data_IF_337232803703
#
_entry.id   IF_337232803703
#
_cell.length_a   1.000
_cell.length_b   1.000
_cell.length_c   1.000
_cell.angle_alpha   90.00
_cell.angle_beta   90.00
_cell.angle_gamma   90.00
#
_symmetry.space_group_name_H-M   'P 1'
#
loop_
_entity.id
_entity.type
_entity.pdbx_description
1 polymer ?
#
# COMPACT_ATOMS: atom_id res chain seq x y z
N UNK A 1 13.16 -54.31 57.22
CA UNK A 1 13.19 -55.14 56.86
C UNK A 1 12.20 -54.97 55.15
N UNK A 2 12.58 -54.43 54.43
CA UNK A 2 13.41 -54.38 53.33
C UNK A 2 13.50 -53.11 52.76
N UNK A 3 14.69 -52.26 52.47
CA UNK A 3 15.68 -52.55 51.62
C UNK A 3 15.22 -52.22 50.11
N UNK A 4 16.12 -50.91 49.81
CA UNK A 4 16.23 -51.10 48.20
C UNK A 4 15.62 -49.89 47.67
N UNK A 5 17.21 -48.96 47.64
CA UNK A 5 17.75 -47.92 46.60
C UNK A 5 17.70 -48.27 45.26
N UNK A 6 17.38 -47.49 44.35
CA UNK A 6 17.04 -46.90 43.21
C UNK A 6 17.66 -46.01 42.24
N UNK A 7 18.18 -44.99 42.64
CA UNK A 7 19.10 -44.18 42.44
C UNK A 7 19.40 -44.72 39.96
N UNK A 8 18.74 -44.29 39.29
CA UNK A 8 19.13 -44.55 38.15
C UNK A 8 19.36 -43.37 37.97
N UNK A 9 20.65 -42.75 38.02
CA UNK A 9 21.76 -42.10 37.16
C UNK A 9 21.50 -42.26 35.69
N UNK A 10 20.69 -41.00 35.19
CA UNK A 10 20.90 -41.35 33.25
C UNK A 10 22.12 -40.09 32.96
N UNK A 11 22.98 -39.82 33.49
CA UNK A 11 23.96 -39.27 32.38
C UNK A 11 23.79 -39.71 30.90
N UNK A 12 22.88 -38.94 29.68
CA UNK A 12 23.50 -39.18 28.49
C UNK A 12 24.09 -37.82 27.95
N UNK A 13 25.10 -37.77 27.34
CA UNK A 13 25.34 -37.55 26.16
C UNK A 13 25.21 -35.89 25.84
N UNK A 14 26.43 -34.85 26.14
CA UNK A 14 26.43 -33.94 25.37
C UNK A 14 27.10 -34.54 23.99
N UNK A 15 26.37 -34.34 22.43
CA UNK A 15 26.70 -34.58 21.49
C UNK A 15 25.89 -33.78 20.56
N UNK A 16 26.62 -32.68 19.92
CA UNK A 16 26.14 -31.53 18.88
C UNK A 16 25.14 -31.63 18.23
N UNK A 17 23.78 -31.12 18.31
CA UNK A 17 23.39 -30.78 16.91
C UNK A 17 22.69 -29.70 16.72
N UNK A 18 24.15 -29.47 15.39
CA UNK A 18 24.77 -28.33 14.09
C UNK A 18 23.37 -27.63 14.64
N UNK A 19 23.34 -26.47 14.81
CA UNK A 19 22.45 -25.36 14.72
C UNK A 19 22.28 -24.99 13.15
N UNK A 20 21.22 -25.67 13.16
CA UNK A 20 20.82 -25.37 11.59
C UNK A 20 19.66 -24.15 12.12
N UNK A 21 20.89 -22.91 11.87
CA UNK A 21 20.54 -21.59 11.23
C UNK A 21 20.10 -21.50 10.15
N UNK A 22 18.57 -22.02 10.27
CA UNK A 22 17.97 -22.11 9.05
C UNK A 22 18.04 -19.85 8.91
N UNK A 23 19.19 -19.85 8.28
CA UNK A 23 19.15 -18.54 7.56
C UNK A 23 17.69 -18.49 6.30
N UNK A 24 16.58 -18.08 7.44
CA UNK A 24 15.56 -17.26 6.77
C UNK A 24 16.03 -16.24 6.32
N UNK A 25 16.53 -16.06 5.00
CA UNK A 25 17.13 -15.07 4.41
C UNK A 25 15.77 -14.76 3.97
N UNK A 26 14.35 -13.84 4.54
CA UNK A 26 13.02 -13.37 4.45
C UNK A 26 13.47 -13.07 2.68
N UNK A 27 12.44 -14.23 2.21
CA UNK A 27 12.72 -13.73 0.65
C UNK A 27 12.03 -12.67 0.58
N UNK A 28 12.26 -11.19 0.88
CA UNK A 28 11.54 -9.90 0.40
C UNK A 28 10.54 -10.33 -0.64
N UNK A 29 9.46 -10.23 -0.47
CA UNK A 29 8.49 -10.46 -1.98
C UNK A 29 8.61 -9.47 -2.74
N UNK A 30 9.55 -9.74 -3.62
CA UNK A 30 9.97 -8.34 -4.47
C UNK A 30 8.84 -8.23 -5.21
N UNK A 31 8.46 -7.17 -5.36
CA UNK A 31 7.58 -6.86 -6.73
C UNK A 31 8.41 -6.62 -7.97
N UNK A 32 7.96 -7.39 -8.97
CA UNK A 32 8.75 -7.67 -10.23
C UNK A 32 8.11 -6.80 -11.30
N UNK A 33 9.10 -6.01 -11.97
CA UNK A 33 8.44 -5.42 -13.58
C UNK A 33 8.48 -6.23 -14.07
N UNK A 34 7.94 -6.72 -15.26
CA UNK A 34 8.20 -7.17 -16.65
C UNK A 34 7.71 -6.63 -17.56
N UNK A 35 8.17 -5.75 -18.31
CA UNK A 35 8.15 -4.53 -19.02
C UNK A 35 7.23 -3.19 -18.76
N UNK A 36 5.79 -3.93 -18.98
CA UNK A 36 5.01 -2.52 -18.43
C UNK A 36 3.88 -3.08 -17.13
N UNK A 37 3.91 -4.55 -16.69
CA UNK A 37 3.11 -5.14 -16.02
C UNK A 37 4.16 -5.41 -14.41
N UNK A 38 3.27 -4.78 -13.78
CA UNK A 38 3.82 -4.34 -12.35
C UNK A 38 3.23 -5.92 -11.39
N UNK A 39 4.24 -6.98 -10.79
CA UNK A 39 3.37 -7.88 -10.21
C UNK A 39 3.93 -7.88 -8.53
N UNK A 40 2.89 -7.55 -7.46
CA UNK A 40 3.38 -8.07 -6.34
C UNK A 40 2.71 -8.97 -5.55
N UNK A 41 3.40 -10.35 -5.13
CA UNK A 41 3.20 -11.61 -5.20
C UNK A 41 2.94 -11.90 -3.57
N UNK A 42 3.46 -10.65 -2.59
CA UNK A 42 3.25 -10.55 -1.10
C UNK A 42 1.62 -9.96 -1.12
N UNK A 43 1.39 -9.03 -1.70
CA UNK A 43 0.44 -8.58 -1.85
C UNK A 43 -0.80 -8.73 -2.61
N UNK A 44 -0.60 -9.66 -3.54
CA UNK A 44 -1.54 -10.34 -4.64
C UNK A 44 -2.10 -9.39 -5.52
N UNK A 45 -1.37 -8.38 -5.68
CA UNK A 45 -1.75 -7.57 -6.86
C UNK A 45 -1.34 -7.76 -8.35
N UNK A 46 -1.57 -7.25 -9.17
CA UNK A 46 -1.19 -6.98 -10.85
C UNK A 46 -2.09 -5.88 -11.41
N UNK A 47 -0.65 -5.19 -12.52
CA UNK A 47 -1.33 -3.66 -12.68
C UNK A 47 -0.17 -3.53 -13.61
N UNK A 48 -0.87 -3.34 -14.76
CA UNK A 48 -0.29 -2.35 -16.05
C UNK A 48 -0.02 -0.80 -16.01
N UNK A 49 1.21 -0.72 -15.96
CA UNK A 49 1.88 0.52 -15.95
C UNK A 49 1.41 1.29 -17.18
N UNK A 50 0.92 2.43 -17.14
CA UNK A 50 0.39 3.70 -18.34
C UNK A 50 1.53 3.49 -18.97
N UNK A 51 1.36 3.96 -20.32
CA UNK A 51 2.35 4.24 -20.86
C UNK A 51 3.02 5.91 -20.94
N UNK A 52 4.54 6.17 -21.00
CA UNK A 52 4.88 7.56 -20.56
C UNK A 52 5.11 7.61 -18.89
N UNK A 53 4.67 7.10 -18.09
CA UNK A 53 5.13 6.62 -16.64
C UNK A 53 6.44 6.18 -16.46
N UNK A 54 7.22 6.65 -15.73
CA UNK A 54 8.38 5.68 -15.18
C UNK A 54 8.03 5.22 -13.99
N UNK A 55 8.13 3.81 -13.79
CA UNK A 55 8.08 3.22 -12.38
C UNK A 55 9.27 3.78 -11.85
N UNK A 56 9.55 3.97 -10.33
CA UNK A 56 10.49 4.19 -9.35
C UNK A 56 9.99 2.50 -8.23
N UNK A 57 11.19 1.52 -8.13
CA UNK A 57 10.86 0.88 -7.49
C UNK A 57 11.59 0.99 -6.31
N UNK A 58 12.11 2.14 -5.75
CA UNK A 58 12.58 2.14 -4.34
C UNK A 58 11.05 2.50 -3.21
N UNK A 59 11.08 1.34 -2.82
CA UNK A 59 10.09 1.30 -1.67
C UNK A 59 10.25 2.35 -0.40
N UNK A 60 10.16 3.75 -0.66
CA UNK A 60 10.48 4.62 0.16
C UNK A 60 9.90 4.45 1.21
N UNK A 61 8.28 4.25 1.56
CA UNK A 61 7.88 4.34 2.56
C UNK A 61 7.01 2.38 2.91
N UNK A 62 6.71 2.24 3.97
CA UNK A 62 6.05 1.17 4.55
C UNK A 62 4.71 1.28 3.56
N UNK A 63 4.23 -0.23 3.56
CA UNK A 63 2.86 0.09 2.14
C UNK A 63 2.73 0.68 0.98
N UNK A 64 4.11 1.37 0.21
CA UNK A 64 4.30 1.98 -0.84
C UNK A 64 4.44 0.55 -1.87
N UNK A 65 3.92 0.17 -2.61
CA UNK A 65 4.09 -1.07 -3.01
C UNK A 65 4.79 -0.17 -4.77
N UNK A 66 4.29 0.83 -5.78
CA UNK A 66 5.12 1.49 -6.63
C UNK A 66 4.63 2.68 -6.28
N UNK A 67 6.09 3.67 -7.06
CA UNK A 67 5.75 5.21 -8.00
C UNK A 67 5.54 4.98 -8.99
N UNK A 68 4.83 5.83 -9.86
CA UNK A 68 4.97 6.04 -11.45
C UNK A 68 4.74 7.41 -11.22
N UNK A 69 6.22 8.12 -12.15
CA UNK A 69 6.56 9.63 -12.50
C UNK A 69 6.30 9.74 -13.96
N UNK A 70 5.83 11.04 -14.06
CA UNK A 70 6.12 11.61 -15.31
C UNK A 70 6.22 13.20 -15.51
N UNK A 71 6.95 13.52 -16.08
CA UNK A 71 7.71 14.89 -16.04
C UNK A 71 6.89 15.79 -16.90
N UNK A 72 6.41 15.34 -18.10
CA UNK A 72 5.29 16.59 -18.83
C UNK A 72 4.13 15.44 -19.45
N UNK A 73 2.95 16.57 -19.49
CA UNK A 73 3.23 17.22 -17.94
C UNK A 73 3.48 16.36 -16.46
N UNK A 74 3.73 16.81 -15.52
CA UNK A 74 3.65 16.50 -14.42
C UNK A 74 2.68 16.16 -13.66
N UNK A 75 2.98 14.89 -13.21
CA UNK A 75 1.97 13.50 -12.63
C UNK A 75 2.63 12.57 -11.90
N UNK A 76 1.97 11.98 -10.76
CA UNK A 76 2.55 10.97 -10.10
C UNK A 76 1.20 10.45 -9.30
N UNK A 77 1.56 8.84 -9.68
CA UNK A 77 0.43 8.13 -9.49
C UNK A 77 1.02 7.02 -8.39
N UNK A 78 1.32 6.65 -7.12
CA UNK A 78 1.32 6.16 -5.96
C UNK A 78 0.54 4.87 -5.34
N UNK A 79 0.78 3.71 -5.57
CA UNK A 79 -0.11 2.48 -5.59
C UNK A 79 0.33 1.99 -4.16
N UNK A 80 -0.67 1.77 -3.11
CA UNK A 80 -0.27 1.78 -2.01
C UNK A 80 -1.05 0.30 -1.32
N UNK A 81 -0.54 -0.60 -0.55
CA UNK A 81 -1.54 -1.91 0.14
C UNK A 81 -0.99 -2.09 1.30
N UNK A 82 -2.20 -2.24 2.18
CA UNK A 82 -2.61 -2.30 3.98
C UNK A 82 -3.48 -3.46 4.08
N UNK A 83 -2.93 -4.12 5.01
CA UNK A 83 -4.34 -5.12 5.21
C UNK A 83 -5.09 -4.42 6.28
N UNK A 84 -6.41 -5.13 5.77
CA UNK A 84 -7.57 -5.13 6.13
C UNK A 84 -7.50 -5.43 7.79
N UNK A 85 -7.12 -5.35 8.76
CA UNK A 85 -7.49 -5.42 9.77
C UNK A 85 -8.65 -5.50 10.88
N UNK A 86 -9.18 -6.64 11.48
CA UNK A 86 -10.36 -5.81 12.59
C UNK A 86 -10.47 -4.58 13.26
N UNK A 87 -9.14 -4.03 13.76
CA UNK A 87 -8.55 -2.82 14.47
C UNK A 87 -8.98 -1.79 13.35
N UNK A 88 -8.74 -1.30 12.01
CA UNK A 88 -8.73 -0.76 11.39
C UNK A 88 -10.14 -0.89 10.77
N UNK A 89 -10.88 -1.50 10.66
CA UNK A 89 -12.33 -1.74 10.83
C UNK A 89 -12.96 -0.74 11.77
N UNK A 90 -12.64 -1.33 12.62
CA UNK A 90 -13.37 -0.59 14.34
C UNK A 90 -12.88 0.47 14.43
N UNK A 91 -11.86 1.43 14.25
CA UNK A 91 -12.11 2.78 14.24
C UNK A 91 -12.76 3.64 13.03
N UNK A 92 -13.11 2.58 12.39
CA UNK A 92 -14.51 3.77 11.09
C UNK A 92 -15.28 4.55 11.54
N UNK A 93 -15.91 5.92 11.81
CA UNK A 93 -17.19 6.16 12.25
C UNK A 93 -18.06 5.17 12.54
N UNK A 94 -18.73 5.11 12.85
CA UNK A 94 -20.42 4.54 12.76
C UNK A 94 -21.20 4.27 11.50
N UNK A 95 -21.34 5.79 10.75
CA UNK A 95 -21.95 6.03 10.21
C UNK A 95 -22.03 5.61 8.60
N UNK A 96 -20.16 5.40 8.80
CA UNK A 96 -19.70 4.75 7.83
C UNK A 96 -19.83 2.94 7.90
N UNK A 97 -19.35 2.63 8.71
CA UNK A 97 -19.35 1.24 8.97
C UNK A 97 -20.44 0.47 9.13
N UNK A 98 -21.94 1.14 9.38
CA UNK A 98 -23.17 0.88 9.61
C UNK A 98 -23.86 0.52 8.03
N UNK A 99 -22.87 1.37 6.97
CA UNK A 99 -24.03 1.11 6.02
C UNK A 99 -24.31 -0.62 5.01
N UNK A 100 -25.36 -0.35 4.25
CA UNK A 100 -25.50 -1.47 3.42
C UNK A 100 -24.71 -1.55 2.45
N UNK A 101 -23.38 -0.84 2.16
CA UNK A 101 -22.52 -0.41 0.77
C UNK A 101 -21.52 -1.51 0.74
N UNK A 102 -20.71 -1.58 -0.07
CA UNK A 102 -19.58 -2.70 -0.29
C UNK A 102 -18.61 -1.99 0.40
N UNK A 103 -17.43 -3.23 1.10
CA UNK A 103 -16.16 -2.60 1.88
C UNK A 103 -15.55 -1.76 1.57
N UNK A 104 -15.28 -1.42 0.03
CA UNK A 104 -14.39 -0.53 -0.23
C UNK A 104 -14.62 1.14 -0.43
N UNK A 105 -16.35 1.09 -0.22
CA UNK A 105 -17.41 2.16 0.00
C UNK A 105 -17.16 3.22 1.55
N UNK A 106 -17.48 1.98 2.23
CA UNK A 106 -17.27 1.61 4.03
C UNK A 106 -16.10 2.72 3.85
N UNK A 107 -14.86 2.13 3.54
CA UNK A 107 -13.49 2.75 3.92
C UNK A 107 -13.64 4.06 3.19
N UNK A 108 -13.61 3.91 2.15
CA UNK A 108 -14.14 5.21 0.80
C UNK A 108 -14.82 6.72 1.92
N UNK A 109 -15.87 6.28 2.70
CA UNK A 109 -16.61 6.93 3.90
C UNK A 109 -15.82 7.50 5.04
N UNK A 110 -15.00 6.67 5.49
CA UNK A 110 -14.32 6.77 6.52
C UNK A 110 -13.05 7.49 6.21
N UNK A 111 -12.28 7.23 5.27
CA UNK A 111 -11.01 8.43 4.90
C UNK A 111 -11.69 9.50 3.98
N UNK A 112 -12.77 9.65 3.50
CA UNK A 112 -13.22 10.74 2.90
C UNK A 112 -13.56 11.88 4.64
N UNK A 113 -14.53 11.13 5.40
CA UNK A 113 -14.74 11.59 6.68
C UNK A 113 -13.30 12.35 7.56
N UNK A 114 -12.14 12.01 7.03
CA UNK A 114 -10.76 12.06 8.08
C UNK A 114 -10.45 13.27 6.97
N UNK A 115 -10.61 13.64 5.21
CA UNK A 115 -10.15 14.47 4.96
C UNK A 115 -10.70 15.64 4.96
N UNK A 116 -11.81 15.80 4.82
CA UNK A 116 -12.57 16.58 4.70
C UNK A 116 -12.69 17.71 5.86
N UNK A 117 -12.02 17.25 7.28
CA UNK A 117 -11.50 17.97 8.35
C UNK A 117 -10.95 19.27 7.68
N UNK A 118 -9.62 19.12 6.86
CA UNK A 118 -8.84 19.87 6.50
C UNK A 118 -8.73 20.00 4.77
N UNK A 119 -9.27 19.05 3.80
CA UNK A 119 -9.64 19.27 2.48
C UNK A 119 -11.10 19.46 1.99
N UNK A 120 -11.22 20.16 0.78
CA UNK A 120 -12.77 20.19 0.48
C UNK A 120 -12.67 19.00 -0.65
N UNK A 121 -13.48 17.71 -0.14
CA UNK A 121 -13.99 16.38 -0.63
C UNK A 121 -14.75 16.31 -1.55
N UNK A 122 -14.92 15.76 -2.74
CA UNK A 122 -15.73 15.35 -3.74
C UNK A 122 -16.63 14.50 -3.38
N UNK A 123 -17.46 14.22 -3.85
CA UNK A 123 -18.25 12.75 -3.55
C UNK A 123 -17.74 11.52 -4.01
N UNK A 124 -18.21 10.74 -3.54
CA UNK A 124 -17.62 9.47 -3.92
C UNK A 124 -18.27 8.10 -5.17
N UNK A 125 -17.38 8.23 -6.36
CA UNK A 125 -17.97 8.29 -7.33
C UNK A 125 -17.22 6.47 -7.66
N UNK A 126 -18.24 5.96 -8.40
CA UNK A 126 -17.39 4.10 -8.40
C UNK A 126 -16.68 4.27 -9.72
N UNK A 127 -15.79 3.18 -9.35
CA UNK A 127 -14.57 3.42 -10.52
C UNK A 127 -15.39 2.61 -11.78
N UNK A 128 -14.09 2.01 -12.63
CA UNK A 128 -14.42 1.05 -13.93
C UNK A 128 -15.48 0.02 -13.66
N UNK A 129 -16.10 0.02 -14.61
CA UNK A 129 -17.20 -1.00 -14.06
C UNK A 129 -16.80 -2.19 -14.92
N UNK A 130 -16.09 -2.03 -15.52
CA UNK A 130 -15.16 -3.54 -16.07
C UNK A 130 -14.66 -4.46 -15.19
N UNK A 131 -13.81 -3.58 -13.96
CA UNK A 131 -13.57 -4.36 -12.88
C UNK A 131 -14.53 -4.99 -12.39
N UNK A 132 -15.69 -4.90 -12.26
CA UNK A 132 -17.05 -5.87 -11.16
C UNK A 132 -16.44 -7.33 -11.70
N UNK A 133 -15.95 -7.28 -13.71
CA UNK A 133 -16.42 -8.76 -13.92
C UNK A 133 -14.68 -9.76 -13.69
N UNK A 134 -13.88 -8.68 -13.88
CA UNK A 134 -12.05 -9.32 -14.34
C UNK A 134 -11.64 -8.46 -13.33
N UNK A 135 -11.97 -7.85 -12.43
CA UNK A 135 -10.43 -7.03 -11.49
C UNK A 135 -11.05 -7.03 -10.17
N UNK A 136 -10.75 -6.26 -9.39
CA UNK A 136 -11.22 -5.82 -8.24
C UNK A 136 -12.35 -4.39 -8.03
N UNK A 137 -13.52 -4.55 -7.55
CA UNK A 137 -14.18 -3.43 -7.64
C UNK A 137 -13.67 -2.54 -6.42
N UNK A 138 -14.00 -1.41 -7.23
CA UNK A 138 -12.93 -0.42 -6.55
C UNK A 138 -14.46 0.95 -6.65
N UNK A 139 -13.69 2.19 -6.05
CA UNK A 139 -14.32 3.50 -5.85
C UNK A 139 -13.25 4.88 -5.67
N UNK A 140 -13.51 6.14 -5.92
CA UNK A 140 -12.52 7.01 -6.09
C UNK A 140 -13.19 8.16 -5.94
N UNK A 141 -12.63 8.80 -4.64
CA UNK A 141 -13.07 10.71 -4.97
C UNK A 141 -12.04 11.19 -5.21
N UNK A 142 -12.05 13.02 -5.46
CA UNK A 142 -11.01 13.96 -5.59
C UNK A 142 -11.36 14.84 -4.18
N UNK A 143 -10.17 15.62 -3.79
CA UNK A 143 -9.59 16.69 -3.09
C UNK A 143 -8.70 17.46 -3.73
N UNK A 144 -8.68 18.19 -3.21
CA UNK A 144 -7.63 19.47 -3.01
C UNK A 144 -6.80 19.43 -2.02
N UNK A 145 -5.56 19.49 -1.88
CA UNK A 145 -4.60 20.03 -0.43
C UNK A 145 -4.54 21.43 -0.31
N UNK A 146 -4.93 22.40 -1.37
CA UNK A 146 -4.77 23.34 -1.15
C UNK A 146 -3.22 23.75 -2.59
N UNK A 147 -2.85 22.81 -2.85
CA UNK A 147 -1.79 23.30 -3.60
C UNK A 147 -1.78 22.38 -5.12
N UNK A 148 -2.16 21.04 -4.75
CA UNK A 148 -2.53 20.21 -5.64
C UNK A 148 -3.69 19.64 -6.08
N UNK A 149 -4.57 18.74 -6.97
CA UNK A 149 -5.12 17.95 -7.12
C UNK A 149 -4.86 16.66 -7.24
N UNK A 150 -5.75 15.97 -5.98
CA UNK A 150 -5.63 14.50 -5.89
C UNK A 150 -7.02 13.93 -5.82
N UNK A 151 -6.80 12.65 -7.03
CA UNK A 151 -7.70 11.52 -6.63
C UNK A 151 -7.13 10.48 -5.88
N UNK A 152 -8.03 10.04 -5.39
CA UNK A 152 -7.89 9.02 -4.28
C UNK A 152 -8.88 7.72 -5.61
N UNK A 153 -8.47 6.80 -5.56
CA UNK A 153 -9.20 5.05 -5.27
C UNK A 153 -8.53 4.14 -4.66
N UNK A 154 -9.80 3.27 -4.20
CA UNK A 154 -9.26 2.40 -2.75
C UNK A 154 -10.23 1.06 -4.13
N UNK A 155 -9.27 -0.47 -3.46
CA UNK A 155 -10.05 -0.86 -4.50
C UNK A 155 -9.65 -2.36 -3.50
N UNK A 156 -10.72 -3.35 -2.45
CA UNK A 156 -10.38 -4.43 -1.77
C UNK A 156 -10.32 -5.28 -2.26
N UNK A 157 -9.61 -6.22 -1.81
CA UNK A 157 -9.49 -7.89 -2.00
C UNK A 157 -9.69 -8.11 -0.69
N UNK A 158 -10.02 -9.74 -0.46
CA UNK A 158 -9.94 -10.59 0.80
C UNK A 158 -9.65 -10.06 1.46
N UNK A 159 -8.30 -9.68 2.24
CA UNK A 159 -7.36 -9.06 3.10
C UNK A 159 -6.85 -7.96 3.32
N UNK A 160 -6.64 -6.80 1.78
CA UNK A 160 -6.23 -6.32 2.08
C UNK A 160 -6.95 -5.23 0.93
N UNK A 161 -6.98 -3.67 1.50
CA UNK A 161 -6.68 -2.28 0.97
C UNK A 161 -5.78 -2.15 -0.31
N UNK A 162 -6.19 -1.86 -1.53
CA UNK A 162 -4.92 -1.30 -2.77
C UNK A 162 -5.62 -0.39 -2.87
N UNK A 163 -4.71 1.03 -2.63
CA UNK A 163 -4.87 2.00 -2.56
C UNK A 163 -4.13 3.07 -4.03
N UNK A 164 -4.86 3.84 -4.51
CA UNK A 164 -4.18 4.35 -5.39
C UNK A 164 -4.66 6.28 -5.29
N UNK A 165 -3.14 6.63 -5.47
CA UNK A 165 -3.42 8.09 -5.54
C UNK A 165 -2.77 8.59 -6.24
N UNK A 166 -3.23 9.23 -7.24
CA UNK A 166 -2.99 10.33 -8.54
C UNK A 166 -2.96 11.82 -8.12
N UNK A 167 -1.65 12.56 -8.10
CA UNK A 167 -1.50 14.01 -7.80
C UNK A 167 -0.99 14.73 -8.77
N UNK A 168 -1.22 15.72 -9.04
CA UNK A 168 -1.23 16.67 -10.15
C UNK A 168 -1.10 18.18 -9.57
N UNK A 169 -0.23 18.90 -10.56
CA UNK A 169 0.06 20.26 -10.15
C UNK A 169 -0.91 21.17 -10.38
N UNK A 170 -1.42 21.31 -11.27
CA UNK A 170 -2.94 21.94 -11.42
C UNK A 170 -4.01 20.94 -11.80
N UNK A 171 -5.70 21.31 -12.35
CA UNK A 171 -6.19 21.36 -12.81
C UNK A 171 -6.86 20.73 -14.47
N UNK A 172 -5.72 21.50 -14.95
CA UNK A 172 -5.81 20.98 -16.29
C UNK A 172 -4.52 20.09 -16.28
N UNK A 173 -3.62 19.52 -15.87
CA UNK A 173 -2.76 18.14 -15.79
C UNK A 173 -4.14 17.34 -15.14
N UNK A 174 -4.76 17.16 -13.99
CA UNK A 174 -5.53 16.12 -13.90
C UNK A 174 -6.23 15.56 -15.00
N UNK A 175 -7.00 16.47 -15.90
CA UNK A 175 -7.76 15.88 -16.86
C UNK A 175 -6.67 14.88 -17.87
N UNK A 176 -5.48 15.75 -18.15
CA UNK A 176 -4.52 14.77 -19.02
C UNK A 176 -4.06 13.34 -17.87
N UNK A 177 -3.69 13.41 -16.88
CA UNK A 177 -3.53 12.42 -16.17
C UNK A 177 -4.75 11.40 -15.88
N UNK A 178 -6.03 11.77 -15.69
CA UNK A 178 -7.09 10.59 -15.60
C UNK A 178 -7.28 9.75 -16.26
N UNK A 179 -7.22 9.69 -17.13
CA UNK A 179 -7.04 8.87 -18.31
C UNK A 179 -6.04 7.12 -18.15
N UNK A 180 -4.96 7.91 -17.61
CA UNK A 180 -3.78 7.35 -17.32
C UNK A 180 -4.43 6.53 -15.94
N UNK A 181 -4.81 7.08 -15.03
CA UNK A 181 -5.11 6.43 -13.89
C UNK A 181 -6.06 5.74 -13.88
N UNK A 182 -7.59 5.93 -14.75
CA UNK A 182 -8.14 4.98 -15.01
C UNK A 182 -7.66 4.00 -15.92
N UNK A 183 -6.97 3.97 -16.44
CA UNK A 183 -5.97 2.55 -17.36
C UNK A 183 -5.32 1.74 -16.30
N UNK A 184 -4.92 2.35 -15.18
CA UNK A 184 -4.06 1.89 -14.06
C UNK A 184 -5.30 1.09 -13.43
N UNK A 185 -6.20 1.52 -13.10
CA UNK A 185 -7.26 1.00 -12.47
C UNK A 185 -8.05 0.04 -12.55
N UNK A 186 -8.33 -0.23 -13.88
CA UNK A 186 -9.15 -0.64 -14.89
C UNK A 186 -8.20 -2.23 -15.19
N UNK A 187 -6.62 -1.90 -14.98
CA UNK A 187 -5.96 -3.44 -14.91
C UNK A 187 -5.24 -4.08 -14.08
N UNK A 188 -5.61 -3.47 -12.65
CA UNK A 188 -6.02 -4.31 -11.66
C UNK A 188 -6.29 -5.01 -11.26
N UNK A 189 -5.63 -6.45 -11.31
CA UNK A 189 -5.93 -7.86 -11.05
C UNK A 189 -5.54 -8.27 -9.36
N UNK A 190 -6.79 -9.09 -9.05
CA UNK A 190 -5.91 -9.64 -7.78
C UNK A 190 -4.90 -11.15 -8.67
N UNK A 191 -3.85 -11.57 -8.06
CA UNK A 191 -3.56 -12.27 -8.09
C UNK A 191 -4.23 -13.52 -7.76
N UNK A 192 -3.89 -15.10 -8.67
CA UNK A 192 -4.42 -16.05 -8.13
C UNK A 192 -3.43 -17.14 -6.74
N UNK A 193 -4.04 -18.08 -6.13
CA UNK A 193 -2.98 -18.20 -4.89
C UNK A 193 -2.01 -19.04 -5.93
N UNK A 194 -2.28 -19.90 -7.02
CA UNK A 194 -0.98 -20.16 -7.95
C UNK A 194 -0.58 -19.30 -8.75
N UNK A 195 -0.67 -17.84 -8.61
CA UNK A 195 0.09 -16.97 -9.27
C UNK A 195 0.72 -16.09 -8.46
N UNK A 196 0.48 -16.24 -6.89
CA UNK A 196 0.82 -15.62 -5.75
C UNK A 196 2.17 -16.47 -4.99
N UNK A 197 2.48 -17.58 -5.04
CA UNK A 197 3.47 -18.59 -5.05
C UNK A 197 4.65 -17.89 -4.90
N UNK A 198 5.62 -18.33 -4.82
CA UNK A 198 7.03 -17.95 -5.13
C UNK A 198 7.79 -18.64 -6.36
N UNK A 199 7.94 -17.69 -6.83
CA UNK A 199 8.65 -18.31 -8.48
C UNK A 199 9.95 -18.84 -7.85
N UNK A 200 10.09 -20.01 -7.98
CA UNK A 200 11.87 -20.85 -7.53
C UNK A 200 12.24 -19.73 -8.64
N UNK A 201 13.67 -19.76 -8.37
CA UNK A 201 15.03 -19.20 -8.91
C UNK A 201 14.96 -19.84 -10.28
N UNK A 202 14.89 -19.30 -11.45
CA UNK A 202 15.06 -20.02 -12.48
C UNK A 202 16.74 -20.12 -12.16
N UNK A 203 17.18 -22.06 -12.41
CA UNK A 203 18.37 -22.36 -12.08
C UNK A 203 19.52 -21.70 -13.38
N UNK A 204 19.01 -20.96 -14.43
CA UNK A 204 19.43 -20.82 -15.67
C UNK A 204 20.19 -19.24 -15.27
N UNK A 205 19.66 -18.36 -14.28
CA UNK A 205 20.71 -17.35 -13.72
C UNK A 205 21.66 -17.20 -13.74
N UNK A 206 22.27 -18.19 -13.12
CA UNK A 206 23.75 -19.10 -12.47
C UNK A 206 24.81 -18.65 -13.47
N UNK A 207 24.72 -18.55 -15.02
CA UNK A 207 25.80 -18.30 -15.94
C UNK A 207 26.46 -16.50 -15.58
N UNK A 208 26.44 -15.99 -14.34
CA UNK A 208 27.94 -15.06 -14.44
C UNK A 208 28.75 -15.19 -15.41
N UNK A 209 28.70 -14.52 -16.11
CA UNK A 209 30.23 -14.25 -17.12
C UNK A 209 30.80 -13.74 -16.12
N UNK A 210 32.13 -14.33 -15.26
CA UNK A 210 32.94 -14.22 -14.29
C UNK A 210 33.88 -13.56 -15.62
N UNK A 211 33.87 -12.69 -16.41
CA UNK A 211 34.86 -12.41 -17.45
C UNK A 211 35.82 -11.65 -16.49
N UNK A 212 36.58 -12.55 -16.16
CA UNK A 212 38.17 -12.05 -15.48
C UNK A 212 38.35 -10.84 -15.55
N UNK A 213 38.80 -9.56 -15.02
CA UNK A 213 39.52 -8.23 -15.01
C UNK A 213 40.28 -8.26 -16.14
N UNK A 214 40.14 -7.79 -17.46
CA UNK A 214 41.12 -7.93 -17.99
C UNK A 214 42.08 -6.65 -17.71
N UNK A 215 43.40 -6.97 -17.54
CA UNK A 215 44.06 -6.18 -16.98
C UNK A 215 43.95 -4.79 -17.96
N UNK A 216 43.56 -3.45 -16.98
CA UNK A 216 44.22 -2.08 -17.49
C UNK A 216 45.25 -1.96 -18.25
N UNK A 217 46.03 -2.05 -19.26
CA UNK A 217 47.10 -1.00 -19.45
C UNK A 217 47.41 0.27 -18.71
N UNK A 218 48.11 0.44 -18.58
CA UNK A 218 49.12 1.43 -18.17
C UNK A 218 49.17 2.67 -18.63
N UNK A 219 48.76 3.65 -18.26
CA UNK A 219 48.46 5.03 -18.81
C UNK A 219 49.50 5.87 -18.53
N UNK A 220 50.08 6.12 -19.35
CA UNK A 220 51.33 7.53 -20.10
C UNK A 220 50.89 8.87 -19.40
N UNK A 221 51.65 9.10 -18.22
CA UNK A 221 51.27 11.10 -18.29
C UNK A 221 52.29 11.61 -19.27
N UNK A 222 51.60 12.66 -20.55
CA UNK A 222 52.48 13.29 -21.00
C UNK A 222 51.68 14.98 -21.45
N UNK A 223 52.34 15.68 -20.99
CA UNK A 223 51.99 17.18 -21.42
C UNK A 223 50.93 17.73 -21.94
N UNK A 224 50.64 19.03 -21.27
CA UNK A 224 49.76 20.30 -21.32
C UNK A 224 50.73 21.18 -22.55
N UNK A 225 50.52 21.25 -23.36
CA UNK A 225 50.28 23.18 -23.77
C UNK A 225 48.88 23.32 -23.83
N UNK A 226 48.97 25.10 -23.83
CA UNK A 226 47.62 26.43 -24.22
C UNK A 226 48.14 26.55 -25.23
N UNK A 227 46.79 27.04 -25.70
CA UNK A 227 46.38 28.64 -26.31
C UNK A 227 45.31 29.10 -27.29
N UNK A 228 45.47 30.33 -27.31
CA UNK A 228 44.29 31.15 -27.88
C UNK A 228 42.51 30.92 -28.18
N UNK A 229 41.82 31.44 -27.86
CA UNK A 229 41.86 33.41 -28.23
C UNK A 229 40.99 32.85 -29.63
N UNK A 230 39.55 33.73 -28.96
CA UNK A 230 38.73 34.06 -30.00
C UNK A 230 37.58 34.87 -29.90
N UNK A 231 37.78 35.66 -29.77
CA UNK A 231 36.85 36.92 -29.66
C UNK A 231 35.66 36.73 -30.24
N UNK A 232 34.01 36.83 -30.65
CA UNK A 232 33.45 37.83 -31.40
C UNK A 232 31.86 38.04 -31.24
N UNK A 233 31.96 39.59 -31.02
CA UNK A 233 30.41 40.14 -30.73
C UNK A 233 29.29 39.18 -31.49
N UNK A 234 28.06 39.45 -30.18
CA UNK A 234 26.85 40.26 -30.73
C UNK A 234 25.79 39.61 -29.36
N UNK A 235 25.18 40.50 -28.72
CA UNK A 235 24.54 41.88 -28.88
C UNK A 235 23.08 41.53 -30.07
N UNK A 236 22.04 41.64 -28.33
CA UNK A 236 20.45 40.90 -28.87
C UNK A 236 20.03 40.64 -27.35
N UNK A 237 19.96 41.22 -26.73
CA UNK A 237 18.72 42.32 -26.80
C UNK A 237 17.49 41.73 -26.43
N UNK A 238 16.92 40.99 -25.14
CA UNK A 238 15.62 39.97 -24.81
C UNK A 238 15.34 40.70 -23.28
N UNK A 239 15.36 41.32 -22.64
CA UNK A 239 14.75 40.73 -20.72
C UNK A 239 13.58 40.24 -21.14
N UNK A 240 13.07 39.63 -20.43
CA UNK A 240 12.12 38.90 -19.18
C UNK A 240 12.80 37.61 -18.23
N UNK A 241 13.25 38.52 -16.94
CA UNK A 241 12.68 37.54 -15.38
C UNK A 241 12.53 35.89 -15.69
N UNK A 242 14.31 35.79 -15.15
CA UNK A 242 13.67 34.09 -14.89
C UNK A 242 14.10 34.00 -13.34
N UNK A 243 13.26 34.66 -12.36
CA UNK A 243 13.33 34.01 -11.10
C UNK A 243 13.66 32.59 -11.16
N UNK A 244 14.81 32.43 -10.12
CA UNK A 244 15.30 31.19 -9.81
C UNK A 244 13.65 30.21 -9.31
N UNK A 245 14.11 29.16 -9.98
CA UNK A 245 13.36 27.85 -9.24
C UNK A 245 14.52 26.85 -7.93
N UNK A 246 14.37 27.49 -6.80
CA UNK A 246 15.23 27.25 -6.12
C UNK A 246 14.75 25.01 -5.76
N UNK A 247 15.37 24.35 -6.45
CA UNK A 247 14.90 23.24 -5.82
C UNK A 247 14.06 22.55 -4.58
N UNK A 248 12.94 22.51 -5.05
CA UNK A 248 11.76 21.53 -4.35
C UNK A 248 12.12 20.27 -4.00
N UNK A 249 12.64 20.21 -3.26
CA UNK A 249 13.34 18.87 -2.66
C UNK A 249 11.72 18.27 -2.02
N UNK A 250 11.74 17.00 -2.63
CA UNK A 250 10.63 16.21 -2.84
C UNK A 250 9.76 16.10 -0.97
N UNK A 251 8.92 16.91 -0.87
CA UNK A 251 7.68 16.81 0.15
C UNK A 251 6.71 15.72 -0.53
N UNK A 252 6.88 14.81 -0.68
CA UNK A 252 6.14 13.15 -0.29
C UNK A 252 5.53 12.48 0.65
N UNK A 253 5.82 12.66 1.85
CA UNK A 253 5.47 12.46 3.16
C UNK A 253 4.12 12.56 3.57
N UNK A 254 3.39 13.63 3.22
CA UNK A 254 2.11 14.17 3.85
C UNK A 254 0.50 13.09 3.57
N UNK A 255 0.77 12.46 2.45
CA UNK A 255 -0.47 12.19 1.90
C UNK A 255 -0.75 10.72 2.27
N UNK A 256 0.42 10.03 2.11
CA UNK A 256 1.03 8.28 2.47
C UNK A 256 0.78 8.95 4.27
N UNK A 257 0.94 9.94 4.95
CA UNK A 257 1.23 10.02 6.33
C UNK A 257 -0.80 10.39 6.58
N UNK A 258 -1.61 11.02 5.90
CA UNK A 258 -2.63 10.98 6.09
C UNK A 258 -3.28 9.84 6.18
N UNK A 259 -2.76 9.12 5.48
CA UNK A 259 -3.47 7.86 4.95
C UNK A 259 -3.26 6.94 6.50
N UNK A 260 -1.89 7.16 6.87
CA UNK A 260 -1.19 6.35 8.10
C UNK A 260 -1.99 7.43 9.54
N UNK A 261 -1.99 8.49 9.56
CA UNK A 261 -2.43 9.11 10.76
C UNK A 261 -3.84 8.38 11.29
N UNK A 262 -4.53 7.59 10.26
CA UNK A 262 -5.72 6.91 11.02
C UNK A 262 -5.31 5.56 11.69
N UNK A 263 -4.15 5.26 11.66
CA UNK A 263 -3.75 3.80 12.71
C UNK A 263 -3.14 4.65 13.98
N UNK A 264 -3.07 5.74 14.26
CA UNK A 264 -3.00 5.84 15.11
C UNK A 264 -4.52 5.87 16.21
N UNK A 265 -4.70 4.69 16.53
CA UNK A 265 -5.93 3.74 17.35
C UNK A 265 -6.17 4.55 18.51
N UNK A 266 -7.03 5.62 18.97
CA UNK A 266 -7.76 5.50 20.14
C UNK A 266 -7.71 4.71 21.13
N UNK A 267 -7.31 4.62 22.39
CA UNK A 267 -7.32 3.56 23.05
C UNK A 267 -8.52 2.75 23.66
N UNK A 268 -9.83 3.93 23.38
CA UNK A 268 -10.87 3.47 23.66
C UNK A 268 -12.03 2.03 22.52
N UNK A 269 -10.53 1.68 21.90
CA UNK A 269 -10.94 0.20 21.29
C UNK A 269 -10.75 -1.21 22.17
N UNK A 270 -10.19 -0.69 24.01
CA UNK A 270 -10.28 -2.22 24.32
C UNK A 270 -11.40 -2.68 24.64
N UNK A 271 -11.70 -3.95 24.28
CA UNK A 271 -13.09 -4.76 23.98
C UNK A 271 -13.18 -5.10 25.59
N UNK A 272 -14.14 -3.97 26.56
CA UNK A 272 -14.25 -4.38 27.54
C UNK A 272 -15.84 -5.59 27.95
N UNK A 273 -16.12 -6.58 26.90
CA UNK A 273 -16.97 -7.37 26.43
C UNK A 273 -16.02 -8.64 26.86
N UNK A 274 -16.09 -9.17 27.77
CA UNK A 274 -15.51 -11.03 28.31
C UNK A 274 -16.22 -11.58 27.06
N UNK A 275 -15.29 -12.13 26.65
CA UNK A 275 -15.72 -13.09 25.72
C UNK A 275 -16.17 -14.58 26.46
N UNK A 276 -17.51 -14.53 26.60
CA UNK A 276 -18.35 -15.61 26.80
C UNK A 276 -18.11 -16.55 25.59
N UNK A 277 -17.27 -18.26 25.40
CA UNK A 277 -17.73 -18.63 24.23
C UNK A 277 -18.74 -19.21 24.51
N UNK A 278 -19.62 -18.84 23.31
CA UNK A 278 -20.98 -19.41 23.17
C UNK A 278 -20.61 -20.88 23.38
N UNK A 279 -21.22 -22.09 24.02
CA UNK A 279 -21.14 -23.51 24.15
C UNK A 279 -21.62 -23.88 23.04
N UNK A 280 -21.02 -24.15 21.40
CA UNK A 280 -21.34 -24.78 20.31
C UNK A 280 -21.83 -25.90 21.24
N UNK A 281 -22.86 -26.66 20.96
CA UNK A 281 -24.05 -27.56 20.61
C UNK A 281 -23.04 -28.37 19.13
N UNK A 282 -22.58 -29.78 19.43
CA UNK A 282 -21.99 -30.60 18.39
C UNK A 282 -22.32 -30.58 17.38
N UNK A 283 -22.01 -29.94 16.13
CA UNK A 283 -21.80 -30.32 14.64
C UNK A 283 -20.76 -31.04 14.50
N UNK A 284 -21.11 -31.71 13.37
CA UNK A 284 -20.24 -33.05 12.62
C UNK A 284 -18.87 -32.12 11.95
N UNK A 285 -17.70 -32.35 12.05
CA UNK A 285 -16.44 -32.25 11.43
C UNK A 285 -16.56 -31.99 9.18
N UNK A 286 -16.83 -31.00 8.66
CA UNK A 286 -16.75 -30.60 7.95
C UNK A 286 -15.23 -29.65 7.68
N UNK A 287 -14.32 -30.36 6.83
CA UNK A 287 -13.39 -29.72 6.55
C UNK A 287 -13.06 -28.73 5.92
N UNK A 288 -13.16 -27.04 5.98
CA UNK A 288 -13.35 -25.49 5.76
C UNK A 288 -11.97 -25.00 5.87
N UNK A 289 -11.54 -24.34 5.24
CA UNK A 289 -10.94 -23.28 5.04
C UNK A 289 -11.25 -22.17 6.30
N UNK A 290 -10.02 -21.34 6.75
CA UNK A 290 -10.19 -19.86 7.91
C UNK A 290 -10.78 -18.94 6.78
N UNK A 291 -12.51 -18.66 6.75
CA UNK A 291 -12.76 -17.64 6.20
C UNK A 291 -13.15 -16.90 7.36
N UNK A 292 -12.58 -15.38 7.15
CA UNK A 292 -12.23 -14.65 7.90
C UNK A 292 -14.25 -14.41 8.76
N UNK A 293 -14.39 -14.05 9.92
CA UNK A 293 -15.40 -13.89 10.86
C UNK A 293 -16.20 -12.86 9.83
N UNK A 294 -17.45 -13.13 9.82
CA UNK A 294 -18.30 -12.46 9.15
C UNK A 294 -18.32 -11.08 10.11
N UNK A 295 -18.49 -9.91 9.89
CA UNK A 295 -18.17 -8.34 10.08
C UNK A 295 -19.57 -8.63 10.55
N UNK A 296 -20.49 -9.14 11.40
CA UNK A 296 -21.55 -9.44 12.35
C UNK A 296 -21.29 -9.38 13.90
N UNK A 297 -19.69 -9.49 14.19
CA UNK A 297 -19.51 -9.59 15.45
C UNK A 297 -19.66 -8.36 16.16
N UNK A 298 -19.03 -7.21 15.52
CA UNK A 298 -18.73 -6.20 16.56
C UNK A 298 -20.10 -5.68 16.64
N UNK A 299 -21.65 -5.66 16.48
CA UNK A 299 -23.04 -5.55 16.87
C UNK A 299 -23.17 -6.89 17.91
N UNK A 300 -23.37 -6.59 19.28
CA UNK A 300 -23.40 -6.71 20.45
C UNK A 300 -22.69 -5.94 21.86
N UNK A 301 -22.95 -4.90 22.05
CA UNK A 301 -23.04 -4.74 23.65
C UNK A 301 -23.87 -3.27 23.52
N UNK A 302 -25.01 -2.85 23.25
CA UNK A 302 -25.72 -1.63 23.13
C UNK A 302 -26.82 -1.94 24.13
N UNK A 303 -27.07 -1.63 25.47
CA UNK A 303 -28.04 -1.88 26.07
C UNK A 303 -29.12 -0.44 26.32
N UNK A 304 -30.49 -1.19 25.53
CA UNK A 304 -31.32 -0.14 25.83
C UNK A 304 -31.33 0.81 26.54
N UNK A 305 -31.41 2.35 25.99
CA UNK A 305 -32.18 3.95 27.05
C UNK A 305 -33.10 3.23 26.81
N UNK A 306 -34.04 3.57 27.93
CA UNK A 306 -35.20 3.92 28.08
C UNK A 306 -35.72 5.67 27.79
N UNK A 307 -36.06 5.56 26.71
CA UNK A 307 -36.67 7.01 26.45
C UNK A 307 -38.25 7.58 26.90
N UNK A 308 -37.81 8.05 28.51
CA UNK A 308 -38.95 8.69 29.14
C UNK A 308 -39.59 10.21 28.48
N UNK A 309 -40.19 9.68 27.49
CA UNK A 309 -41.26 10.40 26.87
C UNK A 309 -42.67 10.85 28.03
N UNK A 310 -42.87 12.54 28.72
CA UNK A 310 -43.89 12.72 28.66
C UNK A 310 -44.01 13.78 29.10
N UNK A 311 -44.62 14.79 27.76
CA UNK A 311 -45.07 15.83 27.86
C UNK A 311 -46.54 15.91 28.56
N UNK A 312 -46.47 16.87 29.66
CA UNK A 312 -47.74 17.59 29.67
C UNK A 312 -47.82 19.07 30.10
N UNK A 313 -48.43 19.96 28.98
CA UNK A 313 -48.91 20.78 29.57
C UNK A 313 -49.69 21.40 30.82
N UNK A 314 -49.38 22.36 31.29
CA UNK A 314 -50.25 22.88 32.54
C UNK A 314 -50.22 24.55 32.35
N UNK A 315 -51.30 25.15 32.51
CA UNK A 315 -51.71 26.74 32.24
C UNK A 315 -51.42 27.27 33.61
#
# INVERSE_FOLDING_TARGET
>A
MRSGDGQQRRAFLVGGALLCVALTIAASGHAEIDGQVFTSRAERVKVTIPKGFRPSELPSYPGVLLYLLRSNPEGRIIIGSEPLRQQLYCSWPAKCRETADSLEKKYACALREQLDKHHNVGAIQAGPKENSQAGLPSVWFEYTDGKRFVRLALAVNQRRAVTFVLTTASAADRATHARSFDQVLRSLKELSDVEALPVAPSPEAGVSDARAPEAAPAATPDATPARRGGARTSRGGGRRGARGARGARHATAPVVAAVRSFLSVPPGCALNGRWRPRQRRAMRPVTAAPLLPPPEECMLVGRAWPSSSTSSLGR
#
